data_IF_045294080920
#
_entry.id   IF_045294080920
#
_cell.length_a   1.000
_cell.length_b   1.000
_cell.length_c   1.000
_cell.angle_alpha   90.00
_cell.angle_beta   90.00
_cell.angle_gamma   90.00
#
_symmetry.space_group_name_H-M   'P 1'
#
loop_
_entity.id
_entity.type
_entity.pdbx_description
1 polymer ?
#
# COMPACT_ATOMS: atom_id res chain seq x y z
N UNK A 1 -18.36 41.77 -21.31
CA UNK A 1 -17.01 41.93 -21.09
C UNK A 1 -16.56 42.73 -20.32
N UNK A 2 -16.46 44.79 -21.34
CA UNK A 2 -16.31 45.64 -20.88
C UNK A 2 -17.06 45.88 -19.51
N UNK A 3 -18.28 45.47 -19.14
CA UNK A 3 -18.86 46.12 -17.86
C UNK A 3 -18.40 45.36 -17.02
N UNK A 4 -17.95 43.97 -16.95
CA UNK A 4 -17.80 43.05 -16.12
C UNK A 4 -16.35 43.79 -15.48
N UNK A 5 -15.23 44.22 -16.74
CA UNK A 5 -14.10 44.08 -16.55
C UNK A 5 -14.25 46.00 -15.66
N UNK A 6 -15.12 46.68 -15.90
CA UNK A 6 -15.56 47.90 -14.88
C UNK A 6 -15.99 47.73 -13.78
N UNK A 7 -16.63 46.67 -13.54
CA UNK A 7 -17.24 46.60 -12.10
C UNK A 7 -16.15 45.75 -11.07
N UNK A 8 -15.33 45.29 -11.56
CA UNK A 8 -13.89 44.95 -11.37
C UNK A 8 -13.20 45.50 -10.69
N UNK A 9 -12.51 46.86 -11.53
CA UNK A 9 -11.31 47.70 -11.68
C UNK A 9 -12.12 48.62 -10.41
N UNK A 10 -13.76 49.25 -10.35
CA UNK A 10 -14.29 49.91 -9.57
C UNK A 10 -14.61 49.31 -7.85
N UNK A 11 -14.50 47.80 -8.22
CA UNK A 11 -14.42 47.32 -6.85
C UNK A 11 -12.92 47.06 -6.18
N UNK A 12 -11.81 47.39 -6.88
CA UNK A 12 -10.31 47.20 -6.55
C UNK A 12 -9.64 48.19 -6.58
N UNK A 13 -10.23 49.33 -7.17
CA UNK A 13 -9.68 51.02 -6.99
C UNK A 13 -11.00 51.92 -6.68
N UNK A 14 -10.27 52.59 -5.83
CA UNK A 14 -10.89 53.94 -5.60
C UNK A 14 -10.38 55.52 -6.43
N UNK A 15 -11.43 56.22 -6.62
CA UNK A 15 -10.75 57.38 -6.98
C UNK A 15 -10.81 58.38 -5.58
N UNK A 16 -8.82 59.41 -5.71
CA UNK A 16 -9.16 60.39 -4.64
C UNK A 16 -10.01 61.63 -5.13
N UNK A 17 -9.51 62.43 -4.19
CA UNK A 17 -10.42 64.15 -4.41
C UNK A 17 -10.06 64.90 -5.54
N UNK A 18 -8.56 64.33 -6.54
CA UNK A 18 -7.73 64.63 -7.53
C UNK A 18 -8.17 63.87 -8.94
N UNK A 19 -8.96 62.78 -8.71
CA UNK A 19 -9.40 62.29 -9.78
C UNK A 19 -8.63 61.09 -10.42
N UNK A 20 -7.15 61.09 -9.70
CA UNK A 20 -6.76 60.07 -9.03
C UNK A 20 -6.86 58.25 -9.04
N UNK A 21 -7.00 57.40 -9.36
CA UNK A 21 -7.01 55.85 -9.29
C UNK A 21 -5.91 55.34 -8.26
N UNK A 22 -6.34 54.88 -7.26
CA UNK A 22 -5.61 53.81 -6.12
C UNK A 22 -5.48 53.13 -5.95
N UNK A 23 -5.31 51.84 -5.51
CA UNK A 23 -5.61 50.44 -5.13
C UNK A 23 -6.61 50.55 -3.85
N UNK A 24 -7.26 49.54 -3.55
CA UNK A 24 -7.56 49.56 -2.12
C UNK A 24 -6.74 48.56 -1.48
N UNK A 25 -6.30 48.64 -0.33
CA UNK A 25 -5.67 48.08 0.44
C UNK A 25 -5.97 46.46 0.35
N UNK A 26 -7.21 46.07 0.57
CA UNK A 26 -7.08 44.46 0.24
C UNK A 26 -7.34 44.18 -1.20
N UNK A 27 -6.95 45.16 -2.21
CA UNK A 27 -6.65 44.54 -3.41
C UNK A 27 -5.62 44.22 -3.61
N UNK A 28 -4.55 44.74 -3.00
CA UNK A 28 -3.11 45.22 -2.07
C UNK A 28 -2.61 43.69 -2.04
N UNK A 29 -3.68 43.53 -0.97
CA UNK A 29 -2.93 42.31 -0.09
C UNK A 29 -3.42 41.11 -0.55
N UNK A 30 -4.54 40.48 -1.14
CA UNK A 30 -5.05 39.99 -2.33
C UNK A 30 -3.96 39.39 -3.24
N UNK A 31 -3.42 40.98 -3.66
CA UNK A 31 -2.88 40.59 -4.70
C UNK A 31 -1.72 39.42 -4.85
N UNK A 32 -0.79 40.13 -3.59
CA UNK A 32 0.58 39.53 -2.59
C UNK A 32 0.35 38.21 -2.52
N UNK A 33 -1.11 37.75 -1.62
CA UNK A 33 -0.98 36.59 -1.43
C UNK A 33 -0.99 35.49 -2.61
N UNK A 34 -2.10 36.42 -3.97
CA UNK A 34 -2.29 35.47 -4.97
C UNK A 34 -0.76 35.57 -5.83
N UNK A 35 0.26 36.15 -5.86
CA UNK A 35 1.50 36.42 -6.23
C UNK A 35 2.57 35.19 -5.60
N UNK A 36 2.48 34.85 -4.21
CA UNK A 36 3.31 34.22 -3.51
C UNK A 36 2.36 32.79 -3.81
N UNK A 37 1.39 32.34 -4.08
CA UNK A 37 0.60 31.13 -4.40
C UNK A 37 1.18 31.10 -5.85
N UNK A 38 1.18 31.93 -6.34
CA UNK A 38 1.54 31.78 -8.08
C UNK A 38 3.09 31.33 -7.83
N UNK A 39 3.81 31.99 -7.53
CA UNK A 39 5.49 32.40 -7.17
C UNK A 39 5.89 30.17 -6.61
N UNK A 40 5.05 30.17 -5.83
CA UNK A 40 5.30 29.01 -5.18
C UNK A 40 5.22 27.92 -5.93
N UNK A 41 3.53 27.60 -6.96
CA UNK A 41 3.74 26.51 -7.69
C UNK A 41 4.32 26.95 -9.47
N UNK A 42 5.15 28.12 -9.73
CA UNK A 42 6.45 28.39 -10.14
C UNK A 42 7.33 27.63 -9.69
N UNK A 43 7.99 27.92 -8.72
CA UNK A 43 9.17 26.94 -8.17
C UNK A 43 8.79 25.70 -8.15
N UNK A 44 7.85 24.77 -7.65
CA UNK A 44 7.88 23.33 -7.87
C UNK A 44 7.98 23.10 -9.26
N UNK A 45 7.44 23.32 -10.35
CA UNK A 45 7.70 22.74 -11.62
C UNK A 45 8.59 23.36 -12.32
N UNK A 46 9.83 24.42 -11.55
CA UNK A 46 11.04 24.71 -12.56
C UNK A 46 12.12 23.43 -11.50
N UNK A 47 11.75 23.19 -10.64
CA UNK A 47 12.52 22.18 -9.74
C UNK A 47 12.36 20.86 -10.22
N UNK A 48 11.23 20.36 -10.76
CA UNK A 48 10.81 19.46 -11.40
C UNK A 48 11.52 19.29 -12.92
N UNK A 49 11.58 20.25 -13.52
CA UNK A 49 12.17 20.42 -15.17
C UNK A 49 13.79 20.24 -15.27
N UNK A 50 14.19 20.74 -13.58
CA UNK A 50 15.86 21.13 -13.54
C UNK A 50 16.00 19.85 -13.68
N UNK A 51 15.71 18.85 -12.48
CA UNK A 51 15.70 17.27 -11.95
C UNK A 51 15.96 16.62 -13.41
N UNK A 52 14.84 16.71 -14.39
CA UNK A 52 14.38 16.03 -15.11
C UNK A 52 15.78 16.41 -16.47
N UNK A 53 16.20 17.41 -16.33
CA UNK A 53 17.65 17.80 -17.23
C UNK A 53 18.84 17.16 -16.76
N UNK A 54 19.01 17.38 -15.22
CA UNK A 54 19.97 16.44 -14.93
C UNK A 54 20.33 14.84 -14.87
N UNK A 55 19.31 14.29 -15.35
CA UNK A 55 19.50 13.08 -15.47
C UNK A 55 20.05 12.77 -16.98
N UNK A 56 19.91 13.54 -17.91
CA UNK A 56 20.16 13.19 -19.50
C UNK A 56 21.89 13.22 -19.62
N UNK A 57 22.61 13.34 -18.91
CA UNK A 57 24.04 13.75 -18.90
C UNK A 57 25.18 12.59 -18.42
N UNK A 58 24.43 11.41 -17.71
CA UNK A 58 25.14 10.76 -17.22
C UNK A 58 24.79 9.06 -17.63
N UNK A 59 25.14 8.90 -18.98
CA UNK A 59 25.34 7.66 -19.82
C UNK A 59 26.63 7.17 -20.67
N UNK A 60 27.73 7.22 -20.26
CA UNK A 60 29.07 6.45 -21.04
C UNK A 60 28.05 5.30 -21.66
N UNK A 61 28.21 5.38 -22.49
CA UNK A 61 27.95 3.67 -23.29
C UNK A 61 29.48 2.61 -22.78
N UNK A 62 28.76 1.71 -22.41
CA UNK A 62 29.70 0.39 -21.65
C UNK A 62 30.10 0.07 -22.96
N UNK A 63 31.54 -0.25 -23.30
CA UNK A 63 31.88 -0.76 -24.37
C UNK A 63 32.51 -2.28 -24.64
N UNK A 64 31.03 -3.15 -25.27
CA UNK A 64 30.70 -4.63 -25.17
C UNK A 64 32.06 -5.08 -25.31
N UNK A 65 33.03 -6.07 -24.48
CA UNK A 65 34.42 -6.63 -25.33
C UNK A 65 33.20 -8.63 -25.45
N UNK A 66 33.70 -8.34 -26.52
CA UNK A 66 33.73 -9.88 -26.94
C UNK A 66 34.13 -11.30 -26.15
N UNK A 67 33.03 -12.09 -25.84
CA UNK A 67 33.09 -13.20 -24.63
C UNK A 67 34.47 -13.80 -25.33
N UNK A 68 35.64 -14.05 -24.40
CA UNK A 68 36.48 -14.83 -24.52
C UNK A 68 36.23 -16.33 -24.30
N UNK A 69 36.27 -17.33 -24.74
CA UNK A 69 35.85 -18.81 -24.02
C UNK A 69 36.90 -19.25 -23.31
N UNK A 70 37.02 -19.15 -22.60
CA UNK A 70 37.64 -20.07 -21.54
C UNK A 70 37.44 -21.05 -21.17
N UNK A 71 37.87 -22.63 -21.15
CA UNK A 71 37.52 -23.70 -20.91
C UNK A 71 37.13 -23.72 -19.97
N UNK A 72 35.85 -24.95 -19.41
CA UNK A 72 35.20 -25.23 -18.16
C UNK A 72 35.71 -25.46 -17.39
N UNK A 73 36.23 -24.34 -16.48
CA UNK A 73 36.54 -24.61 -15.45
C UNK A 73 35.23 -25.46 -14.03
N UNK A 74 35.50 -26.31 -13.99
CA UNK A 74 34.30 -27.34 -12.92
C UNK A 74 33.51 -25.85 -11.74
N UNK A 75 32.18 -25.38 -12.02
CA UNK A 75 31.86 -24.54 -11.02
C UNK A 75 31.44 -25.37 -10.38
N UNK A 76 32.16 -25.71 -8.83
CA UNK A 76 31.76 -26.03 -7.29
C UNK A 76 29.86 -25.22 -7.56
N UNK A 77 29.21 -26.06 -7.33
CA UNK A 77 27.89 -25.73 -6.82
C UNK A 77 28.01 -25.23 -5.59
N UNK A 78 28.16 -23.48 -5.36
CA UNK A 78 27.67 -22.98 -4.46
C UNK A 78 26.49 -22.96 -3.89
N UNK A 79 26.58 -24.05 -2.58
CA UNK A 79 25.21 -23.83 -2.49
C UNK A 79 24.91 -22.36 -2.13
N UNK A 80 23.28 -21.90 -2.19
CA UNK A 80 23.01 -20.77 -2.32
C UNK A 80 23.28 -20.16 -0.65
N UNK A 81 23.31 -19.44 0.05
CA UNK A 81 23.75 -19.31 1.24
C UNK A 81 22.35 -18.91 2.15
N UNK A 82 21.27 -19.74 2.62
CA UNK A 82 20.18 -19.69 3.34
C UNK A 82 20.03 -17.99 3.22
N UNK A 83 18.77 -17.89 3.15
CA UNK A 83 18.12 -16.32 3.71
C UNK A 83 18.26 -15.93 5.03
N UNK A 84 18.90 -14.81 5.54
CA UNK A 84 18.83 -14.79 6.49
C UNK A 84 17.62 -14.72 7.60
N UNK A 85 17.26 -15.48 9.01
CA UNK A 85 15.85 -15.15 9.15
C UNK A 85 16.17 -14.00 10.98
N UNK A 86 17.64 -13.75 11.39
CA UNK A 86 17.50 -13.00 12.52
C UNK A 86 17.43 -11.72 11.90
N UNK A 87 16.36 -11.02 12.01
CA UNK A 87 16.07 -9.23 11.63
C UNK A 87 17.22 -8.33 12.09
N UNK A 88 18.16 -8.59 12.36
CA UNK A 88 19.69 -8.35 12.91
C UNK A 88 20.87 -7.91 12.00
N UNK A 89 20.53 -9.17 11.26
CA UNK A 89 21.38 -9.56 10.35
C UNK A 89 20.42 -8.81 9.19
N UNK A 90 19.69 -8.25 9.01
CA UNK A 90 19.25 -7.23 7.64
C UNK A 90 19.46 -6.04 7.83
N UNK A 91 19.68 -5.28 6.74
CA UNK A 91 20.20 -3.89 6.34
C UNK A 91 18.93 -3.27 6.30
N UNK A 92 18.33 -2.50 6.75
CA UNK A 92 17.49 -1.35 6.14
C UNK A 92 17.78 -0.31 5.32
N UNK A 93 18.08 0.23 3.98
CA UNK A 93 18.43 1.13 3.16
C UNK A 93 17.53 2.11 2.60
N UNK A 94 17.76 2.96 2.32
CA UNK A 94 16.87 4.32 1.61
C UNK A 94 16.84 3.98 0.16
N UNK A 95 15.65 3.76 -0.22
CA UNK A 95 15.38 3.81 -1.55
C UNK A 95 15.79 4.84 -1.88
N UNK A 96 15.90 4.86 -3.44
CA UNK A 96 16.71 5.94 -4.44
C UNK A 96 15.67 7.09 -4.57
N UNK A 97 14.26 6.78 -4.42
CA UNK A 97 13.59 8.20 -4.19
C UNK A 97 13.01 8.07 -3.15
N UNK A 98 13.48 9.07 -1.81
CA UNK A 98 12.88 9.30 -0.48
C UNK A 98 11.94 8.77 -0.17
N UNK A 99 11.83 8.26 0.83
CA UNK A 99 10.50 7.48 1.53
C UNK A 99 10.50 7.49 2.94
N UNK A 100 9.60 7.23 3.86
CA UNK A 100 9.32 7.02 5.20
C UNK A 100 9.70 5.69 5.83
N UNK A 101 9.90 5.11 4.35
CA UNK A 101 10.73 3.51 4.61
C UNK A 101 11.35 2.90 3.50
N UNK A 102 12.21 1.64 4.14
CA UNK A 102 13.27 1.60 3.75
C UNK A 102 13.00 0.17 2.78
N UNK A 103 14.38 -0.34 2.12
CA UNK A 103 14.51 -1.04 1.64
C UNK A 103 15.14 -2.28 2.38
N UNK A 104 14.80 -3.58 2.52
CA UNK A 104 15.58 -4.30 3.04
C UNK A 104 16.11 -5.35 2.49
N UNK A 105 17.67 -5.66 2.86
CA UNK A 105 18.30 -6.79 2.27
C UNK A 105 18.80 -7.55 3.18
N UNK A 106 19.32 -8.99 2.42
CA UNK A 106 19.15 -9.28 1.39
C UNK A 106 17.41 -9.04 0.94
N UNK A 107 17.71 -9.05 -0.39
CA UNK A 107 16.11 -9.35 -0.78
C UNK A 107 15.03 -10.40 -0.84
N UNK A 108 15.73 -11.49 -0.46
CA UNK A 108 15.02 -13.24 -0.12
C UNK A 108 14.09 -12.72 1.28
N UNK A 109 14.49 -12.17 2.30
CA UNK A 109 13.48 -11.67 3.30
C UNK A 109 12.09 -11.35 2.97
N UNK A 110 11.99 -10.71 1.69
CA UNK A 110 10.42 -10.77 1.32
C UNK A 110 10.07 -11.97 0.96
N UNK A 111 10.56 -13.08 0.54
CA UNK A 111 9.84 -14.61 0.40
C UNK A 111 8.80 -14.54 1.39
N UNK A 112 9.59 -14.96 2.90
CA UNK A 112 8.37 -15.20 3.62
C UNK A 112 7.30 -13.73 3.92
N UNK A 113 7.65 -12.57 3.62
CA UNK A 113 6.47 -12.01 3.30
C UNK A 113 5.27 -12.17 2.36
N UNK A 114 5.97 -12.01 1.41
CA UNK A 114 5.01 -12.81 -0.28
C UNK A 114 4.42 -13.63 0.32
N UNK A 115 4.56 -14.78 1.04
CA UNK A 115 4.27 -15.94 1.47
C UNK A 115 2.55 -15.82 1.80
N UNK A 116 3.19 -15.08 3.34
CA UNK A 116 1.83 -14.46 3.94
C UNK A 116 0.65 -13.49 2.91
N UNK A 117 1.86 -12.53 2.41
CA UNK A 117 0.50 -11.69 0.75
C UNK A 117 0.03 -12.63 0.69
N UNK A 118 0.40 -14.02 -0.34
CA UNK A 118 -0.31 -14.78 -0.64
C UNK A 118 -1.39 -15.32 0.09
N UNK A 119 -1.76 -15.70 1.32
CA UNK A 119 -1.98 -16.05 2.41
C UNK A 119 -3.74 -14.93 2.16
N UNK A 120 -3.65 -13.53 2.15
CA UNK A 120 -4.12 -12.77 2.25
C UNK A 120 -4.37 -12.16 0.85
N UNK A 121 -4.05 -12.33 0.08
CA UNK A 121 -4.78 -12.27 -1.55
C UNK A 121 -6.26 -13.50 -1.72
N UNK A 122 -5.08 -14.89 -1.69
CA UNK A 122 -6.28 -15.44 -1.34
C UNK A 122 -7.39 -15.46 -0.54
N UNK A 123 -7.63 -15.28 0.31
CA UNK A 123 -8.77 -14.31 1.35
C UNK A 123 -9.90 -13.31 0.46
N UNK A 124 -9.17 -12.61 -0.32
CA UNK A 124 -9.94 -11.90 -1.19
C UNK A 124 -10.63 -12.52 -2.47
N UNK A 125 -10.35 -13.44 -2.54
CA UNK A 125 -10.02 -14.23 -3.72
C UNK A 125 -11.36 -15.87 -3.66
N UNK A 126 -11.97 -15.66 -2.70
CA UNK A 126 -13.42 -16.51 -2.24
C UNK A 126 -12.92 -17.65 -1.62
N UNK A 127 -11.13 -17.70 -0.96
CA UNK A 127 -10.75 -18.94 0.28
C UNK A 127 -11.43 -18.51 1.99
N UNK A 128 -12.11 -19.07 2.40
CA UNK A 128 -12.13 -18.93 3.76
C UNK A 128 -10.12 -18.55 4.66
N UNK A 129 -10.26 -18.24 5.38
CA UNK A 129 -9.06 -18.05 5.93
C UNK A 129 -8.38 -19.42 6.19
N UNK A 130 -8.85 -20.44 6.90
CA UNK A 130 -8.32 -21.76 7.46
C UNK A 130 -8.48 -22.63 6.19
N UNK A 131 -8.63 -22.46 4.88
CA UNK A 131 -8.56 -22.91 3.52
C UNK A 131 -7.26 -22.46 3.00
N UNK A 132 -7.27 -21.54 3.19
CA UNK A 132 -6.05 -20.63 2.65
C UNK A 132 -4.80 -20.44 3.15
N UNK A 133 -5.18 -20.89 4.82
CA UNK A 133 -3.94 -21.64 5.72
C UNK A 133 -3.52 -22.58 5.38
N UNK A 134 -4.02 -23.67 4.90
CA UNK A 134 -4.19 -25.32 5.12
C UNK A 134 -3.13 -25.21 3.84
N UNK A 135 -3.85 -24.65 2.60
CA UNK A 135 -3.24 -24.58 1.23
C UNK A 135 -1.87 -24.44 1.18
N UNK A 136 -1.60 -22.95 1.89
CA UNK A 136 -0.39 -22.44 1.55
C UNK A 136 0.73 -23.17 2.41
N UNK A 137 0.09 -24.09 3.78
CA UNK A 137 1.32 -24.36 4.72
C UNK A 137 0.92 -24.08 5.92
N UNK A 138 0.64 -23.13 6.33
CA UNK A 138 0.99 -22.16 7.58
C UNK A 138 0.37 -23.19 8.81
N UNK A 139 1.34 -23.36 9.94
CA UNK A 139 0.96 -24.23 11.07
C UNK A 139 -0.41 -23.05 11.83
N UNK A 140 0.10 -22.24 11.93
CA UNK A 140 -1.41 -21.04 12.60
C UNK A 140 -2.04 -20.47 11.54
N UNK A 141 -2.49 -19.18 11.86
CA UNK A 141 -3.61 -17.98 11.32
C UNK A 141 -2.37 -16.89 10.90
N UNK A 142 -1.23 -16.79 9.86
CA UNK A 142 -0.72 -15.44 9.60
C UNK A 142 -0.83 -14.40 9.75
N UNK A 143 -2.01 -14.14 11.05
CA UNK A 143 -2.59 -12.78 11.75
C UNK A 143 -2.49 -12.40 12.91
N UNK A 144 -2.49 -11.70 13.32
CA UNK A 144 -2.39 -11.14 14.60
C UNK A 144 -3.47 -9.43 14.66
N UNK A 145 -4.68 -10.17 15.47
CA UNK A 145 -5.25 -8.90 15.62
C UNK A 145 -4.69 -7.92 16.48
N UNK A 146 -4.49 -6.65 16.28
CA UNK A 146 -3.97 -5.54 16.89
C UNK A 146 -5.27 -4.31 16.42
N UNK A 147 -5.27 -3.93 17.74
CA UNK A 147 -6.09 -2.07 17.43
C UNK A 147 -5.31 -1.04 16.81
N UNK A 148 -4.21 -0.54 17.18
CA UNK A 148 -3.09 0.82 16.64
C UNK A 148 -1.57 -0.49 16.77
N UNK A 149 -0.96 0.04 15.91
CA UNK A 149 0.44 0.14 15.42
C UNK A 149 1.27 1.58 15.28
N UNK A 150 2.08 1.37 15.56
CA UNK A 150 3.00 2.44 15.65
C UNK A 150 3.67 2.66 14.40
N UNK A 151 3.94 3.73 13.79
CA UNK A 151 4.52 3.49 12.46
C UNK A 151 5.60 4.75 12.61
N UNK A 152 6.93 5.08 11.26
CA UNK A 152 7.28 5.92 11.44
C UNK A 152 6.73 7.43 10.64
N UNK A 153 6.95 8.43 11.68
CA UNK A 153 6.48 9.55 11.28
C UNK A 153 7.44 10.70 11.04
N UNK A 154 8.33 10.97 9.75
CA UNK A 154 9.00 11.75 9.93
C UNK A 154 10.17 12.70 10.90
N UNK A 155 11.23 12.09 11.15
CA UNK A 155 11.94 12.41 12.17
C UNK A 155 11.48 13.22 13.51
N UNK A 156 10.21 12.72 13.74
CA UNK A 156 9.27 13.21 14.93
C UNK A 156 9.16 11.44 15.84
N UNK A 157 8.37 11.71 16.46
CA UNK A 157 8.46 10.52 17.38
C UNK A 157 6.90 9.26 17.03
N UNK A 158 7.11 8.13 16.40
CA UNK A 158 6.29 7.00 15.92
C UNK A 158 4.85 7.74 16.25
N UNK A 159 3.92 7.39 14.88
CA UNK A 159 2.83 8.06 14.74
C UNK A 159 1.83 7.08 14.99
N UNK A 160 1.18 6.78 16.41
CA UNK A 160 -0.08 5.60 16.61
C UNK A 160 -0.81 5.49 15.43
N UNK A 161 -1.30 4.72 14.38
CA UNK A 161 -2.08 4.30 13.78
C UNK A 161 -3.42 3.15 14.25
N UNK A 162 -4.43 3.43 13.76
CA UNK A 162 -5.39 2.75 14.22
C UNK A 162 -5.43 1.69 13.21
N UNK A 163 -5.43 0.29 13.57
CA UNK A 163 -5.83 -0.47 11.97
C UNK A 163 -7.12 -1.28 12.53
N UNK A 164 -7.55 -1.61 11.39
CA UNK A 164 -8.89 -2.62 11.18
C UNK A 164 -8.73 -4.11 10.47
N UNK A 165 -9.07 -4.72 11.03
CA UNK A 165 -9.18 -6.55 10.59
C UNK A 165 -10.23 -6.46 9.51
N UNK A 166 -10.45 -7.38 8.80
CA UNK A 166 -11.43 -8.00 8.70
C UNK A 166 -11.68 -9.39 9.45
N UNK A 167 -12.58 -9.56 9.74
CA UNK A 167 -13.54 -10.27 10.98
C UNK A 167 -12.61 -11.54 11.28
N UNK A 168 -11.64 -12.19 12.05
CA UNK A 168 -10.81 -13.41 12.24
C UNK A 168 -11.92 -14.44 11.96
N UNK A 169 -12.99 -14.67 11.75
CA UNK A 169 -13.58 -15.71 11.74
C UNK A 169 -14.04 -16.71 10.30
N UNK A 170 -12.83 -17.71 10.57
CA UNK A 170 -12.26 -19.04 10.00
C UNK A 170 -12.88 -19.25 8.64
N UNK A 171 -14.20 -19.28 8.81
CA UNK A 171 -15.19 -19.91 7.50
C UNK A 171 -15.68 -18.39 6.74
N UNK A 172 -15.58 -17.26 7.51
CA UNK A 172 -15.69 -16.48 6.50
C UNK A 172 -15.06 -15.95 5.45
N UNK A 173 -15.81 -15.50 3.98
CA UNK A 173 -15.49 -16.21 2.75
C UNK A 173 -15.97 -14.80 2.21
N UNK A 174 -15.38 -13.79 1.12
CA UNK A 174 -15.20 -12.91 0.50
C UNK A 174 -14.54 -13.27 -1.06
N UNK A 175 -15.01 -12.37 -1.85
CA UNK A 175 -14.57 -12.18 -3.19
C UNK A 175 -14.57 -10.85 -3.53
N UNK A 176 -13.63 -10.03 -3.78
CA UNK A 176 -13.77 -8.75 -4.18
C UNK A 176 -13.83 -8.77 -5.73
N UNK A 177 -14.48 -8.25 -6.34
CA UNK A 177 -14.68 -8.60 -7.87
C UNK A 177 -15.18 -7.41 -8.65
N UNK A 178 -14.49 -6.91 -10.03
CA UNK A 178 -15.51 -6.35 -11.09
C UNK A 178 -16.64 -6.45 -11.40
N UNK A 179 -17.26 -5.64 -11.99
CA UNK A 179 -19.16 -5.52 -12.36
C UNK A 179 -19.27 -7.16 -13.37
N UNK A 180 -18.30 -7.37 -14.12
CA UNK A 180 -18.49 -9.18 -14.73
C UNK A 180 -17.86 -9.80 -13.67
N UNK A 181 -17.56 -9.72 -12.52
CA UNK A 181 -17.03 -11.13 -11.36
C UNK A 181 -15.59 -11.73 -11.77
N UNK A 182 -14.39 -10.99 -12.44
CA UNK A 182 -13.36 -11.12 -12.42
C UNK A 182 -12.45 -10.15 -10.80
N UNK A 183 -11.51 -11.33 -10.51
CA UNK A 183 -10.88 -11.43 -9.59
C UNK A 183 -10.47 -9.36 -9.88
N UNK A 184 -10.70 -8.29 -8.61
CA UNK A 184 -9.94 -7.05 -8.61
C UNK A 184 -8.90 -6.52 -7.61
N UNK A 185 -8.36 -7.47 -6.95
CA UNK A 185 -6.91 -6.56 -6.12
C UNK A 185 -5.91 -7.70 -6.56
N UNK A 186 -4.93 -6.34 -6.59
CA UNK A 186 -3.35 -6.30 -6.19
C UNK A 186 -2.87 -6.26 -5.36
N UNK A 187 -1.50 -6.68 -4.86
CA UNK A 187 -0.91 -6.03 -3.74
C UNK A 187 0.84 -5.36 -4.32
N UNK A 188 1.43 -4.85 -3.79
CA UNK A 188 2.65 -4.10 -3.99
C UNK A 188 3.62 -3.79 -2.75
N UNK A 189 4.76 -4.21 -2.46
CA UNK A 189 5.40 -3.83 -1.00
C UNK A 189 5.29 -1.92 -1.24
N UNK A 190 5.63 -1.54 -0.28
CA UNK A 190 5.56 -0.15 0.04
C UNK A 190 7.22 0.35 0.50
N UNK A 191 7.23 -0.52 1.43
CA UNK A 191 8.74 -0.33 2.08
C UNK A 191 8.30 -0.98 3.54
N UNK A 192 9.65 -1.32 4.34
CA UNK A 192 9.44 -1.56 5.77
C UNK A 192 10.13 -0.87 6.76
N UNK A 193 10.15 -1.02 8.12
CA UNK A 193 11.03 0.37 8.69
C UNK A 193 10.98 -0.94 10.08
N UNK A 194 12.34 -0.57 10.99
CA UNK A 194 12.64 -1.27 12.13
C UNK A 194 11.64 -0.77 13.11
N UNK A 195 11.27 -1.08 14.29
CA UNK A 195 10.18 -0.36 15.38
C UNK A 195 10.97 -0.52 16.81
N UNK A 196 12.28 0.13 16.28
CA UNK A 196 13.19 0.67 17.09
C UNK A 196 14.38 1.63 16.58
N UNK A 197 14.71 2.36 17.26
CA UNK A 197 15.32 3.76 17.33
C UNK A 197 16.32 4.36 18.24
N UNK A 198 17.55 4.41 17.85
CA UNK A 198 18.34 5.06 19.00
C UNK A 198 18.14 6.49 19.67
N UNK A 199 18.05 6.96 20.68
CA UNK A 199 17.42 8.43 21.27
C UNK A 199 18.39 8.16 21.77
N UNK A 200 19.59 9.22 21.68
CA UNK A 200 20.51 9.23 22.54
C UNK A 200 21.93 8.36 22.72
N UNK A 201 21.47 7.85 24.09
CA UNK A 201 22.11 6.78 23.82
C UNK A 201 21.45 5.48 24.26
N UNK A 202 20.17 4.87 24.15
CA UNK A 202 19.23 4.46 24.56
C UNK A 202 18.37 3.65 23.36
N UNK A 203 18.28 2.55 23.09
CA UNK A 203 16.98 2.20 21.88
C UNK A 203 15.75 2.01 22.64
N UNK A 204 15.62 2.93 21.80
CA UNK A 204 13.85 2.91 22.39
C UNK A 204 12.78 1.59 21.18
N UNK A 205 12.49 1.05 21.73
CA UNK A 205 11.82 -0.25 21.20
C UNK A 205 9.89 -0.20 21.11
N UNK A 206 9.23 -0.16 20.08
CA UNK A 206 7.76 0.35 20.06
C UNK A 206 6.97 -0.92 19.23
N UNK A 207 5.92 -1.31 19.28
CA UNK A 207 4.85 -2.06 18.75
C UNK A 207 5.33 -3.84 19.17
N UNK A 208 6.04 -3.31 20.54
CA UNK A 208 6.73 -5.27 20.93
C UNK A 208 7.13 -6.26 20.69
N UNK A 209 6.96 -6.94 19.69
CA UNK A 209 7.20 -8.16 19.31
C UNK A 209 7.85 -8.30 17.95
N UNK A 210 7.68 -7.33 17.25
CA UNK A 210 7.29 -7.30 15.74
C UNK A 210 8.92 -6.28 15.62
N UNK A 211 10.18 -6.83 15.27
CA UNK A 211 11.50 -6.02 15.23
C UNK A 211 11.47 -5.10 14.26
N UNK A 212 10.79 -5.65 12.85
CA UNK A 212 10.86 -5.37 11.31
C UNK A 212 8.89 -5.61 11.48
N UNK A 213 8.13 -4.15 10.51
CA UNK A 213 7.37 -4.43 10.15
C UNK A 213 7.36 -3.89 8.61
N UNK A 214 6.63 -4.22 7.97
CA UNK A 214 6.35 -3.77 6.32
C UNK A 214 4.99 -3.57 6.05
N UNK A 215 5.03 -2.76 4.77
CA UNK A 215 3.38 -1.62 4.50
C UNK A 215 3.62 -1.94 3.03
N UNK A 216 2.15 -3.14 2.72
CA UNK A 216 1.86 -3.19 1.48
C UNK A 216 0.87 -2.58 1.17
N UNK A 217 0.82 -1.89 0.18
CA UNK A 217 -0.46 -1.76 -0.69
C UNK A 217 -1.47 -2.84 -1.06
N UNK A 218 -2.52 -2.69 -0.77
CA UNK A 218 -4.02 -3.24 -1.44
C UNK A 218 -4.75 -2.15 -2.63
N UNK A 219 -4.46 -2.77 -3.56
CA UNK A 219 -5.25 -2.14 -5.18
C UNK A 219 -6.61 -2.66 -5.38
N UNK A 220 -7.32 -2.24 -4.59
CA UNK A 220 -8.42 -2.50 -4.54
C UNK A 220 -9.78 -2.73 -6.00
N UNK A 221 -9.54 -2.57 -6.42
CA UNK A 221 -10.30 -2.06 -8.02
C UNK A 221 -11.72 -2.97 -7.78
N UNK A 222 -11.98 -3.81 -7.41
CA UNK A 222 -13.46 -4.25 -7.39
C UNK A 222 -14.75 -3.42 -6.57
N UNK A 223 -15.05 -3.21 -7.78
CA UNK A 223 -16.96 -2.52 -7.47
C UNK A 223 -18.06 -3.36 -7.15
N UNK A 224 -17.46 -4.58 -6.55
CA UNK A 224 -18.19 -5.61 -5.81
C UNK A 224 -17.82 -6.18 -4.72
N UNK A 225 -18.36 -6.49 -3.49
CA UNK A 225 -17.80 -7.71 -3.05
C UNK A 225 -18.79 -8.47 -2.18
N UNK A 226 -18.78 -9.66 -2.56
CA UNK A 226 -19.57 -11.06 -2.52
C UNK A 226 -19.09 -11.19 -1.14
N UNK A 227 -19.82 -11.40 0.41
CA UNK A 227 -19.32 -12.35 1.00
C UNK A 227 -20.81 -13.45 1.53
N UNK A 228 -20.01 -14.46 1.93
CA UNK A 228 -20.15 -15.55 2.48
C UNK A 228 -20.56 -16.16 3.58
N UNK A 229 -20.75 -16.63 4.59
CA UNK A 229 -20.80 -17.06 6.23
C UNK A 229 -22.03 -18.29 5.93
N UNK A 230 -21.26 -19.69 6.17
CA UNK A 230 -22.31 -20.46 5.99
C UNK A 230 -23.50 -20.44 4.60
N UNK A 231 -25.01 -20.72 5.26
CA UNK A 231 -25.67 -20.69 4.07
C UNK A 231 -25.75 -19.25 3.66
N UNK A 232 -25.38 -17.94 4.08
CA UNK A 232 -25.94 -16.61 4.16
C UNK A 232 -25.12 -16.25 2.45
N UNK A 233 -25.78 -15.13 1.94
CA UNK A 233 -24.76 -14.35 0.92
C UNK A 233 -25.26 -13.35 1.04
N UNK A 234 -24.23 -11.92 0.78
CA UNK A 234 -24.52 -10.72 0.51
C UNK A 234 -23.82 -10.06 -0.38
N UNK A 235 -23.76 -9.79 -1.25
CA UNK A 235 -23.20 -8.98 -2.16
C UNK A 235 -23.29 -6.98 -2.13
N UNK A 236 -22.19 -6.02 -1.54
CA UNK A 236 -22.34 -4.95 -1.48
C UNK A 236 -21.41 -4.48 -2.81
N UNK A 237 -21.92 -3.07 -2.81
CA UNK A 237 -21.08 -2.31 -3.67
C UNK A 237 -19.97 -1.77 -2.91
N UNK A 238 -18.95 -1.36 -4.02
CA UNK A 238 -17.89 -1.32 -3.41
C UNK A 238 -17.06 -0.12 -4.24
N UNK A 239 -16.58 1.19 -3.50
CA UNK A 239 -15.44 1.83 -3.84
C UNK A 239 -13.85 1.82 -4.24
N UNK A 240 -13.60 1.53 -5.25
CA UNK A 240 -12.12 1.45 -5.82
C UNK A 240 -11.27 1.68 -4.76
N UNK A 241 -10.45 1.46 -4.59
CA UNK A 241 -9.55 1.94 -2.99
C UNK A 241 -8.02 1.32 -2.94
N UNK A 242 -7.33 2.29 -2.63
CA UNK A 242 -5.94 1.86 -2.48
C UNK A 242 -6.15 2.00 -0.76
N UNK A 243 -5.88 0.89 -0.06
CA UNK A 243 -5.54 0.79 1.25
C UNK A 243 -4.17 0.24 1.31
N UNK A 244 -3.75 0.06 2.91
CA UNK A 244 -2.33 0.04 3.48
C UNK A 244 -2.33 -1.15 4.41
N UNK A 245 -2.70 -1.97 4.21
CA UNK A 245 -1.78 -3.67 5.18
C UNK A 245 -0.31 -3.03 6.07
N UNK A 246 -0.12 -3.47 7.14
CA UNK A 246 0.81 -3.72 8.00
C UNK A 246 0.97 -5.33 8.14
N UNK A 247 2.13 -5.65 7.63
CA UNK A 247 2.42 -6.79 8.02
C UNK A 247 4.36 -6.98 9.15
N UNK A 248 4.34 -7.76 10.37
CA UNK A 248 4.87 -7.83 11.26
C UNK A 248 6.20 -8.80 11.24
N UNK A 249 7.29 -8.84 11.25
CA UNK A 249 7.75 -10.50 11.20
C UNK A 249 7.97 -10.74 12.68
N UNK A 250 7.34 -11.60 12.61
CA UNK A 250 7.14 -12.62 14.14
C UNK A 250 8.51 -13.72 14.00
N UNK A 251 9.66 -13.77 13.21
CA UNK A 251 10.89 -14.54 13.46
C UNK A 251 10.53 -15.53 12.94
N UNK A 252 12.30 -16.30 12.50
CA UNK A 252 12.24 -18.08 11.79
C UNK A 252 11.95 -17.89 10.32
N UNK A 253 11.47 -16.33 9.71
CA UNK A 253 11.03 -16.44 8.56
C UNK A 253 9.71 -15.85 8.34
N UNK A 254 8.86 -15.97 9.32
CA UNK A 254 7.51 -15.97 9.69
C UNK A 254 7.17 -14.37 9.27
N UNK A 255 6.05 -13.96 8.24
CA UNK A 255 5.64 -13.07 8.77
C UNK A 255 4.31 -12.87 9.14
N UNK A 256 2.76 -11.85 9.89
CA UNK A 256 1.64 -12.10 9.99
C UNK A 256 1.05 -11.00 10.08
N UNK A 257 0.23 -11.09 9.21
CA UNK A 257 -0.80 -9.60 8.97
C UNK A 257 -1.01 -8.87 10.16
N UNK A 258 -1.11 -7.61 10.77
CA UNK A 258 -1.48 -6.91 11.76
C UNK A 258 -2.42 -6.09 11.65
N UNK A 259 -3.02 -5.81 10.34
CA UNK A 259 -4.36 -5.38 10.17
C UNK A 259 -4.10 -3.87 8.96
N UNK A 260 -5.02 -3.65 8.63
CA UNK A 260 -5.45 -2.58 7.53
C UNK A 260 -5.74 -1.09 7.89
N UNK A 261 -4.25 -0.10 7.89
CA UNK A 261 -4.33 0.85 8.34
C UNK A 261 -6.03 2.19 8.41
N UNK A 262 -6.75 2.23 9.04
CA UNK A 262 -7.86 2.65 8.72
C UNK A 262 -7.44 3.74 8.37
N UNK A 263 -7.17 4.82 8.05
CA UNK A 263 -6.58 6.01 7.47
C UNK A 263 -5.16 6.04 7.52
N UNK A 264 -4.75 6.64 6.17
CA UNK A 264 -5.38 6.86 5.11
C UNK A 264 -5.91 5.72 4.28
N UNK A 265 -7.12 5.79 3.00
CA UNK A 265 -7.24 5.54 2.66
C UNK A 265 -7.28 5.97 0.93
N UNK A 266 -7.08 5.43 -0.52
CA UNK A 266 -6.84 6.85 -1.19
C UNK A 266 -8.02 5.83 -2.23
N UNK A 267 -9.06 6.32 -2.59
CA UNK A 267 -10.08 6.49 -3.93
C UNK A 267 -9.14 6.15 -4.99
N UNK A 268 -9.59 5.11 -5.47
CA UNK A 268 -8.76 4.79 -6.97
C UNK A 268 -10.03 5.18 -8.33
N UNK A 269 -8.97 5.98 -9.09
CA UNK A 269 -9.76 7.14 -10.06
C UNK A 269 -9.40 6.73 -11.40
N UNK A 270 -8.50 5.79 -11.50
CA UNK A 270 -7.30 5.72 -12.55
C UNK A 270 -6.42 4.66 -12.21
N UNK A 271 -7.13 3.07 -12.90
CA UNK A 271 -6.33 1.95 -12.74
C UNK A 271 -5.12 1.52 -13.41
N UNK A 272 -4.69 2.33 -14.46
CA UNK A 272 -3.78 2.26 -15.17
C UNK A 272 -2.48 2.97 -14.93
N UNK A 273 -2.59 3.85 -14.42
CA UNK A 273 -1.91 4.49 -13.24
C UNK A 273 -1.11 4.09 -12.42
N UNK A 274 -2.83 3.34 -11.54
CA UNK A 274 -2.67 2.91 -9.71
C UNK A 274 -1.77 1.50 -9.92
N UNK A 275 -2.07 0.80 -11.23
CA UNK A 275 -0.26 -0.18 -11.65
C UNK A 275 0.30 -0.26 -12.20
N UNK A 276 0.42 1.13 -12.66
CA UNK A 276 1.67 1.56 -12.64
C UNK A 276 2.67 2.06 -11.81
N UNK A 277 2.33 2.61 -10.95
CA UNK A 277 2.69 2.89 -9.86
C UNK A 277 3.23 2.06 -8.72
N UNK A 278 2.50 1.07 -8.50
CA UNK A 278 2.40 -0.33 -8.13
C UNK A 278 3.62 -0.85 -8.97
N UNK A 279 3.77 -1.33 -10.29
CA UNK A 279 4.66 -1.83 -10.73
C UNK A 279 6.20 -1.02 -10.62
N UNK A 280 6.03 0.39 -10.64
CA UNK A 280 7.52 1.29 -10.41
C UNK A 280 7.51 0.96 -8.93
N UNK A 281 6.87 0.66 -8.40
CA UNK A 281 7.66 0.61 -6.63
C UNK A 281 8.20 -0.72 -6.57
N UNK A 282 7.38 -2.02 -7.48
CA UNK A 282 8.00 -3.26 -7.31
C UNK A 282 9.84 -3.26 -7.19
N UNK A 283 9.54 -2.60 -8.75
CA UNK A 283 11.29 -2.46 -9.51
C UNK A 283 12.04 -1.66 -8.39
N UNK A 284 11.68 -0.63 -7.73
CA UNK A 284 12.66 -0.13 -7.02
C UNK A 284 12.77 -0.80 -5.47
N UNK A 285 12.17 -1.72 -5.28
CA UNK A 285 12.37 -2.57 -3.76
C UNK A 285 12.73 -4.18 -4.16
N UNK A 286 13.20 -4.11 -5.97
CA UNK A 286 13.66 -5.75 -5.92
C UNK A 286 12.72 -6.39 -5.70
N UNK A 287 11.01 -6.49 -6.14
CA UNK A 287 10.18 -7.02 -5.22
C UNK A 287 9.12 -6.80 -6.78
N UNK A 288 7.89 -8.27 -6.93
CA UNK A 288 7.29 -7.95 -7.80
C UNK A 288 6.45 -7.32 -7.51
N UNK A 289 5.33 -7.55 -8.26
CA UNK A 289 3.48 -7.51 -8.18
C UNK A 289 2.84 -9.34 -7.64
N UNK A 290 2.07 -8.19 -6.39
CA UNK A 290 1.35 -9.58 -6.28
C UNK A 290 -0.06 -9.82 -6.10
N UNK A 291 -0.80 -10.19 -7.49
CA UNK A 291 -1.43 -10.33 -8.06
C UNK A 291 -1.89 -11.87 -8.25
N UNK A 292 -3.14 -12.08 -9.09
CA UNK A 292 -3.59 -13.73 -9.62
C UNK A 292 -3.01 -14.24 -10.39
N UNK A 293 -1.97 -13.89 -11.19
CA UNK A 293 -1.11 -14.65 -12.25
C UNK A 293 -0.22 -14.94 -11.44
N UNK A 294 0.84 -14.14 -10.21
CA UNK A 294 1.42 -14.16 -9.34
C UNK A 294 1.51 -15.30 -8.05
N UNK A 295 0.21 -15.43 -7.91
CA UNK A 295 -0.50 -16.41 -6.92
C UNK A 295 -0.75 -17.37 -7.57
N UNK A 296 -0.70 -17.61 -8.78
CA UNK A 296 -1.29 -19.16 -9.56
C UNK A 296 0.15 -19.61 -10.12
N UNK A 297 1.22 -18.71 -10.14
CA UNK A 297 2.36 -19.32 -11.16
C UNK A 297 3.27 -19.40 -9.55
N UNK A 298 2.89 -18.94 -8.39
CA UNK A 298 4.16 -19.83 -7.79
C UNK A 298 3.37 -20.64 -6.64
N UNK A 299 1.84 -20.69 -6.30
CA UNK A 299 1.24 -21.73 -5.25
C UNK A 299 -0.03 -22.20 -5.71
N UNK A 300 -0.06 -22.30 -7.61
CA UNK A 300 -0.84 -22.95 -8.06
C UNK A 300 -2.85 -22.45 -7.80
N UNK A 301 -3.09 -21.45 -7.39
CA UNK A 301 -4.12 -21.03 -6.50
C UNK A 301 -5.15 -20.02 -7.29
N UNK A 302 -5.97 -20.41 -7.89
CA UNK A 302 -6.81 -19.80 -8.90
C UNK A 302 -7.75 -19.00 -8.12
N UNK A 303 -8.62 -17.93 -8.20
CA UNK A 303 -9.81 -17.45 -7.35
C UNK A 303 -10.90 -18.52 -7.72
N UNK A 304 -11.63 -18.76 -6.22
CA UNK A 304 -12.90 -19.47 -6.30
C UNK A 304 -13.78 -19.16 -7.35
N UNK A 305 -14.59 -20.29 -7.54
CA UNK A 305 -15.91 -19.52 -8.27
C UNK A 305 -16.84 -18.93 -7.74
N UNK A 306 -17.25 -17.78 -7.88
CA UNK A 306 -17.85 -17.41 -7.43
C UNK A 306 -19.71 -18.16 -7.27
N UNK A 307 -20.53 -17.74 -6.49
CA UNK A 307 -21.77 -18.67 -6.80
C UNK A 307 -23.01 -18.01 -7.57
N UNK A 308 -23.31 -18.73 -8.04
CA UNK A 308 -24.62 -18.67 -8.74
C UNK A 308 -25.39 -17.25 -8.40
N UNK A 309 -25.78 -16.69 -9.31
CA UNK A 309 -26.83 -15.34 -8.94
C UNK A 309 -25.93 -14.43 -8.14
N UNK A 310 -24.53 -14.35 -7.83
CA UNK A 310 -24.24 -13.41 -6.92
C UNK A 310 -24.93 -12.09 -6.82
N UNK A 311 -24.86 -11.28 -8.50
CA UNK A 311 -25.72 -10.13 -8.14
C UNK A 311 -26.45 -9.53 -7.66
N UNK A 312 -27.74 -10.96 -7.56
CA UNK A 312 -28.43 -10.68 -6.95
C UNK A 312 -28.61 -10.82 -5.34
N UNK A 313 -27.52 -11.05 -4.54
CA UNK A 313 -27.76 -11.37 -3.37
C UNK A 313 -27.41 -10.13 -2.63
N UNK A 314 -28.94 -9.20 -2.58
CA UNK A 314 -28.68 -7.74 -1.96
C UNK A 314 -29.69 -7.67 -0.96
N UNK A 315 -30.32 -8.87 -0.03
CA UNK A 315 -31.01 -8.72 0.54
C UNK A 315 -30.33 -8.59 2.05
N UNK A 316 -30.84 -7.09 2.66
CA UNK A 316 -30.42 -6.97 4.18
C UNK A 316 -30.93 -7.43 5.12
N UNK A 317 -31.80 -8.26 5.07
CA UNK A 317 -31.66 -9.16 6.30
C UNK A 317 -30.55 -10.32 6.35
N UNK A 318 -29.97 -10.72 4.78
CA UNK A 318 -29.00 -11.70 5.01
C UNK A 318 -27.54 -10.72 5.63
N UNK A 319 -27.34 -9.73 4.95
CA UNK A 319 -26.35 -8.82 5.54
C UNK A 319 -26.31 -8.59 7.02
N UNK A 320 -27.44 -8.41 7.40
CA UNK A 320 -27.87 -8.49 8.90
C UNK A 320 -27.42 -9.70 10.08
N UNK A 321 -27.43 -10.87 9.62
CA UNK A 321 -27.07 -12.03 9.52
C UNK A 321 -25.86 -12.41 9.78
N UNK A 322 -25.04 -12.04 8.55
CA UNK A 322 -23.27 -12.35 8.62
C UNK A 322 -23.24 -11.26 9.53
N UNK A 323 -23.53 -9.95 9.88
CA UNK A 323 -22.67 -8.95 11.00
C UNK A 323 -22.90 -9.49 12.12
N UNK A 324 -24.28 -9.80 12.51
CA UNK A 324 -24.59 -10.70 13.68
C UNK A 324 -23.45 -11.64 14.34
N UNK A 325 -23.51 -12.48 13.24
CA UNK A 325 -22.80 -13.33 13.31
C UNK A 325 -21.40 -13.20 13.69
N UNK A 326 -20.14 -12.42 13.05
CA UNK A 326 -19.28 -11.83 12.88
C UNK A 326 -19.15 -10.85 14.57
N UNK A 327 -20.36 -10.10 14.76
CA UNK A 327 -19.82 -9.45 15.58
C UNK A 327 -19.83 -10.64 17.70
N UNK A 328 -20.80 -11.59 16.89
CA UNK A 328 -21.11 -12.03 18.21
C UNK A 328 -19.12 -13.54 18.21
N UNK A 329 -18.88 -13.37 16.63
CA UNK A 329 -17.55 -14.16 17.66
C UNK A 329 -16.66 -13.35 17.87
N UNK A 330 -17.00 -12.14 17.61
CA UNK A 330 -15.21 -11.28 18.38
C UNK A 330 -15.75 -11.11 20.19
N UNK A 331 -16.60 -11.49 20.09
CA UNK A 331 -17.11 -11.49 21.57
C UNK A 331 -17.11 -13.11 22.58
N UNK A 332 -16.05 -14.02 21.81
CA UNK A 332 -16.03 -14.98 22.50
C UNK A 332 -14.13 -14.93 22.55
N UNK A 333 -14.18 -14.71 23.79
CA UNK A 333 -12.20 -15.17 24.38
C UNK A 333 -11.95 -16.30 23.18
N UNK A 334 -11.04 -16.29 22.16
CA UNK A 334 -10.31 -16.97 21.85
C UNK A 334 -9.73 -17.97 23.11
N UNK A 335 -9.61 -19.51 23.38
CA UNK A 335 -8.72 -20.09 23.83
C UNK A 335 -7.57 -20.20 24.15
#
# INVERSE_FOLDING_TARGET
MRQLWKNILDGLTFTDLAGHRHPRQYALVTGLLLFSVLGLGAGVQVNQIMLKYAMKETYAPIQETAPTILPPTETAQSAALPCPVLSEEWSLSDPILPQNYKLIQPACVYDGLAHTVAWALAVRNGYSREQARRLLGFRGLPMRQMDHVAIPNDDEAPQDVAVSFIPPMLDFIEWRVDDQGNPAVAYGLRGCFRTSNVVGNRVVVWNGDYPVICVVVEDAENTRIVYNLGEHYFTAPAIPTRSFLLFGYAGDGAWVWLGTQSNPTTVIRDFAKTEDERRTVATLFDSQSWDIPWLKALYGLTPQPLPDGWRDFTDPVEQQIILNELISSLEVPAP
#
